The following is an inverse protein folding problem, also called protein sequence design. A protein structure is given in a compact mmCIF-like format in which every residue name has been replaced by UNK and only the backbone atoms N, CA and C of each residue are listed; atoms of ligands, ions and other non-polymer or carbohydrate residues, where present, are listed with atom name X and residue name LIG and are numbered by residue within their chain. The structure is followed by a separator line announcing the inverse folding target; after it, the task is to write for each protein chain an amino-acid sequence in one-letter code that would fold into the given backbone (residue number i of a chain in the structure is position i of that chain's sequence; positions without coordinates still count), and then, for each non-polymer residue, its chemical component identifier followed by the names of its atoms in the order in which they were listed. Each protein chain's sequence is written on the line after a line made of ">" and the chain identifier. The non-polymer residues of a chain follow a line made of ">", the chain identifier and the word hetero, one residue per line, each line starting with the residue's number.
data_IF_316225224810
#
_entry.id   IF_316225224810
#
_cell.length_a   1.000
_cell.length_b   1.000
_cell.length_c   1.000
_cell.angle_alpha   90.00
_cell.angle_beta   90.00
_cell.angle_gamma   90.00
#
_symmetry.space_group_name_H-M   'P 1'
#
loop_
_entity.id
_entity.type
_entity.pdbx_description
1 polymer ?
#
# COMPACT_ATOMS: atom_id res chain seq x y z
N UNK A 1 2.02 25.20 -6.27
CA UNK A 1 1.69 24.02 -6.46
C UNK A 1 1.30 24.35 -8.36
N UNK A 2 1.17 25.08 -9.05
CA UNK A 2 1.44 24.68 -10.45
C UNK A 2 2.98 24.40 -11.27
N UNK A 3 3.95 25.10 -10.73
CA UNK A 3 5.54 24.50 -10.35
C UNK A 3 5.47 22.96 -10.32
N UNK A 4 5.13 22.15 -8.78
CA UNK A 4 5.59 21.09 -9.22
C UNK A 4 4.94 20.15 -10.00
N UNK A 5 3.53 20.26 -10.14
CA UNK A 5 2.88 19.31 -11.21
C UNK A 5 3.39 19.87 -12.64
N UNK A 6 4.10 20.99 -12.68
CA UNK A 6 4.48 20.95 -14.44
C UNK A 6 6.12 20.18 -13.97
N UNK A 7 6.59 20.16 -13.25
CA UNK A 7 7.42 19.51 -13.08
C UNK A 7 7.60 17.90 -13.39
N UNK A 8 6.55 17.65 -12.47
CA UNK A 8 6.05 15.90 -12.74
C UNK A 8 5.78 15.50 -13.85
N UNK A 9 5.09 17.04 -14.77
CA UNK A 9 5.03 16.12 -16.17
C UNK A 9 5.76 16.12 -16.91
N UNK A 10 6.75 16.99 -16.98
CA UNK A 10 8.07 17.14 -17.69
C UNK A 10 8.94 15.87 -17.27
N UNK A 11 9.09 15.45 -16.19
CA UNK A 11 9.72 14.32 -15.62
C UNK A 11 9.13 12.97 -15.77
N UNK A 12 7.76 13.18 -15.93
CA UNK A 12 6.72 11.95 -16.54
C UNK A 12 7.00 11.63 -18.18
N UNK A 13 7.30 12.82 -18.78
CA UNK A 13 7.74 12.12 -20.33
C UNK A 13 9.33 11.13 -20.35
N UNK A 14 9.92 11.03 -19.40
CA UNK A 14 11.23 10.09 -19.38
C UNK A 14 10.70 8.63 -19.34
N UNK A 15 11.12 8.13 -20.41
CA UNK A 15 10.74 6.29 -20.57
C UNK A 15 10.62 5.88 -19.19
N UNK A 16 9.95 5.04 -18.65
CA UNK A 16 9.69 4.23 -17.25
C UNK A 16 11.46 3.81 -16.60
N UNK A 17 11.89 2.77 -17.58
CA UNK A 17 13.39 2.50 -17.72
C UNK A 17 14.52 3.83 -17.28
N UNK A 18 14.08 5.26 -17.48
CA UNK A 18 15.25 6.15 -17.08
C UNK A 18 14.57 6.60 -16.02
N UNK A 19 13.31 7.04 -15.66
CA UNK A 19 13.11 7.28 -14.08
C UNK A 19 13.21 5.87 -13.07
N UNK A 20 13.00 4.78 -13.34
CA UNK A 20 13.34 3.81 -12.51
C UNK A 20 15.24 3.90 -12.28
N UNK A 21 16.09 4.14 -13.36
CA UNK A 21 17.00 4.24 -13.47
C UNK A 21 17.68 5.40 -12.20
N UNK A 22 16.88 6.55 -12.91
CA UNK A 22 16.91 8.17 -11.52
C UNK A 22 16.93 7.60 -10.02
N UNK A 23 15.72 6.54 -10.00
CA UNK A 23 14.85 6.69 -8.62
C UNK A 23 16.22 5.61 -7.73
N UNK A 24 16.89 4.49 -8.75
CA UNK A 24 17.73 3.58 -8.35
C UNK A 24 18.68 4.27 -7.28
N UNK A 25 19.19 5.77 -8.13
CA UNK A 25 20.32 6.35 -7.66
C UNK A 25 20.12 7.06 -6.89
N UNK A 26 18.88 7.53 -6.48
CA UNK A 26 18.45 8.35 -5.49
C UNK A 26 18.17 7.30 -4.08
N UNK A 27 17.67 5.82 -4.10
CA UNK A 27 17.79 5.35 -3.17
C UNK A 27 19.58 4.93 -2.62
N UNK A 28 19.91 4.61 -3.46
CA UNK A 28 21.74 4.38 -2.96
C UNK A 28 21.99 5.58 -2.35
N UNK A 29 21.94 6.82 -3.08
CA UNK A 29 21.91 8.29 -2.65
C UNK A 29 21.53 8.12 -0.60
N UNK A 30 20.47 7.69 -0.66
CA UNK A 30 19.50 7.45 0.53
C UNK A 30 20.05 6.41 1.75
N UNK A 31 20.22 4.80 1.10
CA UNK A 31 21.21 4.22 1.56
C UNK A 31 23.23 4.96 2.48
N UNK A 32 23.58 5.33 1.95
CA UNK A 32 24.90 6.17 1.59
C UNK A 32 24.98 7.07 3.15
N UNK A 33 23.34 8.08 3.29
CA UNK A 33 23.13 8.94 3.87
C UNK A 33 23.37 8.58 5.19
N UNK A 34 22.74 7.16 5.63
CA UNK A 34 22.24 6.17 6.66
C UNK A 34 21.86 7.25 7.57
N UNK A 35 20.71 7.55 6.85
CA UNK A 35 18.93 8.28 7.82
C UNK A 35 18.78 7.48 8.68
N UNK A 36 17.79 7.97 9.33
CA UNK A 36 16.52 7.18 9.96
C UNK A 36 15.52 6.31 9.27
N UNK A 37 15.26 6.63 7.73
CA UNK A 37 14.96 6.23 7.22
C UNK A 37 15.54 4.31 7.15
N UNK A 38 16.75 4.15 6.74
CA UNK A 38 17.59 3.52 6.24
C UNK A 38 17.81 2.58 7.05
N UNK A 39 18.26 3.35 8.86
CA UNK A 39 17.60 2.81 9.86
C UNK A 39 16.69 2.10 10.49
N UNK A 40 15.42 2.53 10.19
CA UNK A 40 14.11 1.90 10.25
C UNK A 40 14.08 0.40 9.80
N UNK A 41 14.07 1.02 7.65
CA UNK A 41 14.51 -0.03 7.06
C UNK A 41 14.89 -1.47 7.74
N UNK A 42 16.91 -1.23 8.20
CA UNK A 42 17.51 -1.72 8.77
C UNK A 42 16.39 -2.96 9.96
N UNK A 43 16.11 -2.44 10.69
CA UNK A 43 15.31 -2.89 11.77
C UNK A 43 13.90 -3.69 10.97
N UNK A 44 13.49 -3.75 10.70
CA UNK A 44 12.01 -3.90 9.83
C UNK A 44 12.70 -5.42 9.47
N UNK A 45 13.68 -5.49 8.38
CA UNK A 45 13.99 -6.23 7.79
C UNK A 45 14.70 -7.25 8.87
N UNK A 46 15.57 -7.21 9.81
CA UNK A 46 16.00 -8.24 10.90
C UNK A 46 15.24 -8.57 11.52
N UNK A 47 14.06 -8.22 11.78
CA UNK A 47 12.30 -8.43 12.31
C UNK A 47 12.24 -9.71 11.54
N UNK A 48 11.81 -9.22 10.28
CA UNK A 48 11.19 -10.20 9.54
C UNK A 48 12.14 -11.26 8.87
N UNK A 49 13.54 -11.23 8.37
CA UNK A 49 14.41 -11.84 7.77
C UNK A 49 15.56 -12.22 9.08
N UNK A 50 15.30 -12.68 10.05
CA UNK A 50 15.86 -12.81 11.25
C UNK A 50 17.30 -14.42 10.95
N UNK A 51 16.79 -14.63 9.91
CA UNK A 51 17.56 -15.98 9.61
C UNK A 51 18.88 -15.05 8.60
N UNK A 52 18.98 -14.52 8.04
CA UNK A 52 20.06 -13.90 7.37
C UNK A 52 20.88 -13.43 7.88
N UNK A 53 22.53 -13.61 7.53
CA UNK A 53 23.38 -13.25 8.15
C UNK A 53 23.38 -11.47 7.83
N UNK A 54 24.20 -10.95 8.36
CA UNK A 54 25.01 -9.43 7.91
C UNK A 54 25.06 -8.96 6.63
N UNK A 55 25.85 -10.04 5.28
CA UNK A 55 25.82 -9.72 3.90
C UNK A 55 24.83 -9.62 3.26
N UNK A 56 23.79 -11.04 3.39
CA UNK A 56 22.35 -10.98 2.79
C UNK A 56 21.55 -9.72 3.45
N UNK A 57 21.67 -9.36 4.56
CA UNK A 57 20.96 -8.59 5.26
C UNK A 57 21.11 -6.85 4.85
N UNK A 58 22.23 -6.90 4.34
CA UNK A 58 23.10 -5.75 3.62
C UNK A 58 22.43 -5.70 2.20
N UNK A 59 22.68 -6.90 1.66
CA UNK A 59 21.93 -6.85 -0.08
C UNK A 59 20.91 -6.27 0.42
N UNK A 60 19.71 -7.54 1.17
CA UNK A 60 18.24 -6.99 1.07
C UNK A 60 17.91 -5.62 1.55
N UNK A 61 18.95 -4.92 2.21
CA UNK A 61 18.43 -3.66 3.00
C UNK A 61 18.74 -2.71 1.37
N UNK A 62 20.31 -2.75 0.72
CA UNK A 62 20.32 -1.99 -0.56
C UNK A 62 19.08 -2.13 -1.74
N UNK A 63 19.11 -3.75 -1.98
CA UNK A 63 17.49 -3.73 -2.61
C UNK A 63 16.45 -3.22 -2.56
N UNK A 64 15.75 -3.12 -1.34
CA UNK A 64 14.71 -2.39 -0.76
C UNK A 64 14.81 -0.51 -1.06
N UNK A 65 15.81 -0.10 -0.13
CA UNK A 65 16.34 0.97 -0.84
C UNK A 65 16.44 1.37 -2.49
N UNK A 66 16.72 0.92 -2.90
CA UNK A 66 16.74 0.83 -4.75
C UNK A 66 15.06 1.31 -4.93
N UNK A 67 14.50 0.35 -4.49
CA UNK A 67 12.81 -0.13 -5.17
C UNK A 67 12.56 0.95 -4.08
N UNK A 68 12.47 1.86 -2.72
CA UNK A 68 12.04 2.92 -2.75
C UNK A 68 12.31 4.14 -3.48
N UNK A 69 13.38 3.88 -3.84
CA UNK A 69 13.55 5.46 -4.52
C UNK A 69 12.94 5.21 -6.03
N UNK A 70 12.92 4.26 -6.44
CA UNK A 70 11.85 3.76 -8.03
C UNK A 70 10.19 4.53 -7.56
N UNK A 71 9.97 3.82 -6.56
CA UNK A 71 8.87 4.39 -5.97
C UNK A 71 8.49 5.67 -5.82
N UNK A 72 9.14 6.64 -5.54
CA UNK A 72 9.05 7.90 -5.40
C UNK A 72 9.30 8.63 -7.03
N UNK A 73 10.20 8.20 -7.51
CA UNK A 73 9.96 8.69 -9.00
C UNK A 73 9.14 8.28 -9.94
N UNK A 74 8.61 7.03 -9.42
CA UNK A 74 7.50 6.65 -10.91
C UNK A 74 5.76 7.39 -10.60
N UNK A 75 6.05 8.08 -9.16
CA UNK A 75 5.01 9.05 -9.17
C UNK A 75 5.20 10.07 -10.61
N UNK A 76 5.91 10.60 -11.03
CA UNK A 76 6.20 11.57 -11.80
C UNK A 76 5.23 10.95 -13.25
N UNK A 77 5.12 9.99 -13.45
CA UNK A 77 4.75 9.22 -14.62
C UNK A 77 3.46 8.71 -14.62
N UNK A 78 3.11 8.68 -12.74
CA UNK A 78 1.27 7.78 -13.34
C UNK A 78 0.34 9.77 -12.88
N UNK A 79 1.18 10.45 -12.18
CA UNK A 79 0.72 11.62 -11.89
C UNK A 79 1.18 12.61 -12.70
N UNK A 80 1.50 12.73 -13.92
CA UNK A 80 2.41 13.54 -14.61
C UNK A 80 1.80 13.68 -16.24
N UNK A 81 1.51 12.08 -16.48
CA UNK A 81 1.10 11.96 -17.81
C UNK A 81 -0.06 11.52 -18.21
N UNK A 82 -0.98 11.13 -16.52
CA UNK A 82 -2.59 11.01 -16.83
C UNK A 82 -2.98 9.65 -16.48
N UNK A 83 -4.13 9.50 -15.97
CA UNK A 83 -4.02 8.17 -16.07
C UNK A 83 -4.58 7.22 -16.92
N UNK A 84 -5.14 6.96 -18.07
CA UNK A 84 -5.37 6.36 -19.42
C UNK A 84 -3.50 5.87 -20.18
N UNK A 85 -2.42 6.91 -19.97
CA UNK A 85 -1.31 6.63 -19.95
C UNK A 85 -0.30 5.77 -19.13
N UNK A 86 -0.67 6.10 -18.00
CA UNK A 86 -0.29 5.17 -16.51
C UNK A 86 -1.00 3.91 -17.06
N UNK A 87 -2.08 3.66 -17.11
CA UNK A 87 -3.16 2.16 -17.52
C UNK A 87 -2.27 1.49 -18.40
N UNK A 88 -2.18 1.79 -19.34
CA UNK A 88 -1.22 1.78 -20.68
C UNK A 88 0.53 1.01 -20.17
N UNK A 89 0.68 1.29 -19.17
CA UNK A 89 1.57 0.51 -18.33
C UNK A 89 1.62 -0.71 -18.05
N UNK A 90 0.55 -1.20 -17.90
CA UNK A 90 -0.02 -2.71 -17.30
C UNK A 90 0.55 -3.52 -18.16
N UNK A 91 0.73 -4.64 -17.89
CA UNK A 91 1.47 -5.81 -18.99
C UNK A 91 0.54 -6.68 -18.56
N UNK A 92 0.52 -7.16 -17.28
CA UNK A 92 -0.39 -8.72 -16.58
C UNK A 92 -1.03 -8.26 -15.65
N UNK A 93 -2.33 -8.96 -15.55
CA UNK A 93 -3.01 -8.97 -14.38
C UNK A 93 -3.46 -10.17 -13.91
N UNK A 94 -3.37 -10.41 -12.82
CA UNK A 94 -3.29 -11.74 -12.17
C UNK A 94 -4.73 -11.72 -11.57
N UNK A 95 -5.47 -12.57 -11.19
CA UNK A 95 -6.79 -12.95 -10.60
C UNK A 95 -7.60 -12.01 -10.68
N UNK A 96 -7.76 -11.49 -11.97
CA UNK A 96 -9.02 -10.31 -12.11
C UNK A 96 -10.23 -11.04 -12.49
N UNK A 97 -10.68 -12.56 -12.32
CA UNK A 97 -11.72 -13.61 -12.39
C UNK A 97 -12.07 -13.43 -11.14
N UNK A 98 -11.14 -13.27 -9.85
CA UNK A 98 -11.42 -12.91 -8.47
C UNK A 98 -12.52 -11.78 -8.19
N UNK A 99 -11.88 -10.51 -8.76
CA UNK A 99 -12.79 -9.24 -8.75
C UNK A 99 -13.92 -9.70 -9.19
N UNK A 100 -13.83 -9.94 -10.70
CA UNK A 100 -15.46 -9.93 -11.37
C UNK A 100 -16.42 -11.01 -10.69
N UNK A 101 -16.06 -11.96 -10.27
CA UNK A 101 -16.84 -12.66 -9.14
C UNK A 101 -17.39 -11.92 -8.19
N UNK A 102 -16.53 -11.63 -7.55
CA UNK A 102 -17.08 -10.49 -6.46
C UNK A 102 -17.86 -9.49 -6.51
N UNK A 103 -17.38 -9.16 -7.47
CA UNK A 103 -18.72 -7.87 -8.30
C UNK A 103 -19.98 -8.21 -8.96
N UNK A 104 -19.67 -9.35 -9.24
CA UNK A 104 -20.91 -10.26 -9.82
C UNK A 104 -21.92 -10.98 -8.64
N UNK A 105 -21.59 -10.88 -7.17
CA UNK A 105 -21.85 -11.23 -6.03
C UNK A 105 -22.69 -10.16 -5.59
N UNK A 106 -22.84 -8.90 -6.18
CA UNK A 106 -23.43 -7.65 -5.30
C UNK A 106 -23.75 -7.37 -3.95
N UNK A 107 -22.73 -8.21 -2.96
CA UNK A 107 -22.80 -7.98 -1.77
C UNK A 107 -21.35 -7.05 -1.50
N UNK A 108 -21.00 -6.30 -2.21
CA UNK A 108 -20.16 -5.52 -2.00
C UNK A 108 -18.56 -6.06 -2.24
N UNK A 109 -17.41 -4.97 -1.97
CA UNK A 109 -16.14 -5.81 -2.11
C UNK A 109 -15.18 -4.60 -1.37
N UNK A 110 -14.44 -5.27 -0.52
CA UNK A 110 -13.05 -4.62 -0.16
C UNK A 110 -11.61 -4.60 -0.68
N UNK A 111 -11.08 -3.53 -1.52
CA UNK A 111 -10.09 -3.97 -1.59
C UNK A 111 -8.87 -3.79 -0.58
N UNK A 112 -7.82 -4.52 -0.08
CA UNK A 112 -7.46 -4.62 1.05
C UNK A 112 -5.40 -4.20 0.05
N UNK A 113 -5.46 -3.04 -0.19
CA UNK A 113 -3.98 -2.39 -0.91
C UNK A 113 -3.12 -2.20 0.14
N UNK A 114 -1.99 -2.72 0.52
CA UNK A 114 -0.48 -3.04 1.44
C UNK A 114 -0.13 -1.62 0.35
N UNK A 115 1.01 -0.65 1.06
CA UNK A 115 1.73 0.09 0.62
C UNK A 115 2.71 -0.56 0.05
N UNK A 116 2.34 -1.41 -1.02
CA UNK A 116 3.45 -2.31 -2.02
C UNK A 116 3.73 -1.78 -3.65
N UNK A 117 4.74 -2.02 -3.99
CA UNK A 117 4.48 -1.41 -5.38
C UNK A 117 3.95 -0.42 -5.99
N UNK A 118 3.73 -0.20 -6.79
CA UNK A 118 2.81 1.01 -7.81
C UNK A 118 1.28 1.24 -7.44
N UNK A 119 0.94 1.49 -5.44
CA UNK A 119 -0.28 1.33 -5.13
C UNK A 119 -1.40 2.39 -5.98
N UNK A 120 -0.71 3.26 -6.76
CA UNK A 120 -1.22 4.67 -7.29
C UNK A 120 -1.89 3.86 -8.53
N UNK A 121 -0.80 3.51 -9.48
CA UNK A 121 -1.57 2.46 -10.45
C UNK A 121 -2.67 1.53 -10.58
N UNK A 122 -2.14 0.86 -9.06
CA UNK A 122 -3.62 -0.08 -9.04
C UNK A 122 -4.97 0.70 -8.68
N UNK A 123 -5.34 1.55 -8.14
CA UNK A 123 -6.12 2.60 -7.93
C UNK A 123 -6.86 3.00 -8.89
N UNK A 124 -5.90 3.36 -9.97
CA UNK A 124 -6.25 4.02 -11.36
C UNK A 124 -7.01 3.02 -11.93
N UNK A 125 -6.47 1.34 -12.00
CA UNK A 125 -7.14 0.10 -12.67
C UNK A 125 -8.26 -0.33 -12.02
N UNK A 126 -8.44 -0.21 -10.52
CA UNK A 126 -9.45 -0.55 -10.11
C UNK A 126 -10.75 0.05 -10.15
N UNK A 127 -10.46 2.09 -9.91
CA UNK A 127 -11.58 3.12 -10.97
C UNK A 127 -12.01 2.64 -12.24
N UNK A 128 -11.15 2.13 -13.31
CA UNK A 128 -11.70 1.82 -14.58
C UNK A 128 -12.56 0.70 -14.34
N UNK A 129 -12.18 -0.31 -13.36
CA UNK A 129 -13.63 -1.55 -13.56
C UNK A 129 -14.46 -1.37 -12.44
N UNK A 130 -14.49 -0.67 -11.50
CA UNK A 130 -15.39 -0.22 -10.36
C UNK A 130 -15.84 1.23 -10.00
N UNK A 131 -16.81 1.72 -9.79
CA UNK A 131 -16.85 2.76 -9.16
C UNK A 131 -16.28 2.82 -7.42
N UNK A 132 -15.39 3.52 -6.83
CA UNK A 132 -14.79 2.65 -5.85
C UNK A 132 -14.72 4.23 -4.60
N UNK A 133 -15.03 4.02 -3.26
CA UNK A 133 -14.91 4.86 -2.37
C UNK A 133 -13.18 4.54 -1.91
N UNK A 134 -12.37 5.12 -1.21
CA UNK A 134 -11.05 5.29 -1.04
C UNK A 134 -10.69 5.60 0.32
N UNK A 135 -10.78 4.77 1.13
CA UNK A 135 -10.25 5.46 2.59
C UNK A 135 -8.88 6.21 2.55
N UNK A 136 -8.90 7.64 3.48
CA UNK A 136 -7.85 8.43 3.00
C UNK A 136 -7.66 9.15 4.36
N UNK A 137 -6.36 9.74 4.56
CA UNK A 137 -6.13 10.48 5.63
C UNK A 137 -5.41 11.56 5.27
N UNK A 138 -5.95 12.81 5.31
CA UNK A 138 -5.61 14.41 4.72
C UNK A 138 -4.30 14.60 5.30
N UNK A 139 -3.76 15.01 3.98
CA UNK A 139 -2.17 15.41 4.40
C UNK A 139 -2.26 16.32 5.36
N UNK A 140 -0.94 16.17 6.43
CA UNK A 140 -1.47 17.83 6.98
C UNK A 140 -1.13 19.34 6.22
N UNK A 141 -0.24 19.11 4.88
CA UNK A 141 -0.09 20.30 4.02
C UNK A 141 -1.45 20.03 2.87
N UNK A 142 -1.36 21.46 3.38
CA UNK A 142 -2.60 21.69 2.29
C UNK A 142 -2.42 21.57 0.73
N UNK A 143 -1.17 21.92 0.16
CA UNK A 143 -0.89 22.24 -0.95
C UNK A 143 -0.46 20.53 -1.52
N UNK A 144 -0.11 19.29 -0.81
CA UNK A 144 -0.04 17.92 -0.67
C UNK A 144 -1.44 17.63 -1.12
N UNK A 145 -2.30 18.27 -0.24
CA UNK A 145 -3.81 17.39 -0.54
C UNK A 145 -4.38 17.95 -1.44
N UNK A 146 -4.39 19.40 -1.80
CA UNK A 146 -4.69 20.08 -3.08
C UNK A 146 -4.23 19.07 -4.52
N UNK A 147 -2.57 18.60 -4.73
CA UNK A 147 -1.73 17.88 -5.56
C UNK A 147 -2.72 16.74 -5.60
N UNK A 148 -2.66 15.56 -4.95
CA UNK A 148 -3.40 14.63 -4.84
C UNK A 148 -4.90 14.54 -5.24
N UNK A 149 -5.59 15.85 -4.49
CA UNK A 149 -7.15 15.75 -5.46
C UNK A 149 -7.15 16.00 -6.87
N UNK A 150 -6.17 16.51 -7.33
CA UNK A 150 -5.88 16.58 -8.66
C UNK A 150 -5.63 15.87 -9.65
N UNK A 151 -4.41 14.72 -9.14
CA UNK A 151 -3.85 14.06 -9.64
C UNK A 151 -4.70 12.61 -9.47
N UNK A 152 -5.47 12.13 -8.83
CA UNK A 152 -6.68 11.44 -8.24
C UNK A 152 -7.93 11.61 -8.93
N UNK A 153 -8.70 12.83 -9.09
CA UNK A 153 -9.48 13.17 -9.81
C UNK A 153 -10.06 13.10 -10.63
N UNK A 154 -8.72 12.30 -11.53
CA UNK A 154 -9.05 12.05 -12.57
C UNK A 154 -10.00 10.62 -13.54
N UNK A 155 -9.97 9.84 -12.37
CA UNK A 155 -11.06 8.55 -12.68
C UNK A 155 -12.10 8.82 -11.34
N UNK A 156 -12.31 9.98 -10.40
CA UNK A 156 -13.48 10.26 -9.67
C UNK A 156 -13.66 9.38 -8.67
N UNK A 157 -12.55 8.59 -7.92
CA UNK A 157 -12.73 7.75 -6.61
C UNK A 157 -12.99 8.95 -5.39
N UNK A 158 -14.07 8.20 -4.93
CA UNK A 158 -14.61 8.78 -3.81
C UNK A 158 -13.93 8.95 -2.77
N UNK A 159 -13.66 9.79 -2.09
CA UNK A 159 -12.38 9.98 -1.37
C UNK A 159 -12.82 10.29 -0.28
N UNK A 160 -13.20 9.10 0.89
CA UNK A 160 -13.52 9.07 2.04
C UNK A 160 -12.87 9.04 3.21
N UNK A 161 -13.14 10.14 4.18
CA UNK A 161 -12.12 10.42 5.72
C UNK A 161 -12.31 9.55 6.16
N UNK A 162 -10.57 9.43 6.79
CA UNK A 162 -10.79 8.10 8.46
C UNK A 162 -11.00 8.61 9.88
N UNK A 163 -12.01 8.49 9.28
CA UNK A 163 -12.93 9.70 10.51
C UNK A 163 -14.75 8.94 10.73
N UNK A 164 -15.09 8.64 11.97
CA UNK A 164 -16.68 8.05 12.27
C UNK A 164 -17.45 8.55 10.97
N UNK A 165 -17.62 9.63 10.34
CA UNK A 165 -18.75 10.15 9.06
C UNK A 165 -18.23 9.17 7.59
N UNK A 166 -16.51 9.08 7.57
CA UNK A 166 -16.07 8.37 6.94
C UNK A 166 -16.49 6.75 6.75
N UNK A 167 -16.47 6.19 8.07
CA UNK A 167 -16.87 5.21 8.64
C UNK A 167 -18.32 4.64 8.27
N UNK A 168 -19.19 5.41 8.56
CA UNK A 168 -20.13 5.33 8.03
C UNK A 168 -20.61 5.24 6.23
N UNK A 169 -20.30 6.30 5.64
CA UNK A 169 -20.03 6.21 4.10
C UNK A 169 -19.68 4.93 3.69
N UNK A 170 -18.14 4.13 4.22
CA UNK A 170 -18.02 2.85 3.86
C UNK A 170 -18.91 1.98 4.09
N UNK A 171 -19.46 1.76 5.10
CA UNK A 171 -20.79 0.47 4.83
C UNK A 171 -22.09 0.80 4.74
N UNK A 172 -22.55 2.14 4.31
CA UNK A 172 -23.34 2.51 3.23
C UNK A 172 -23.07 2.27 1.70
N UNK A 173 -21.97 2.60 1.47
CA UNK A 173 -21.53 1.68 0.22
C UNK A 173 -21.41 0.56 -0.20
N UNK A 174 -21.20 -0.53 1.07
CA UNK A 174 -20.76 -1.94 0.54
C UNK A 174 -21.88 -2.50 0.90
N UNK A 175 -22.61 -2.06 1.80
CA UNK A 175 -23.91 -2.43 1.78
C UNK A 175 -25.16 -2.40 0.76
N UNK A 176 -24.54 -1.21 -0.75
CA UNK A 176 -25.43 -1.11 -1.45
C UNK A 176 -24.50 -1.56 -2.90
N UNK A 177 -23.55 -2.60 -2.42
CA UNK A 177 -22.76 -3.62 -3.36
C UNK A 177 -21.77 -2.94 -4.07
N UNK A 178 -21.21 -1.69 -3.49
CA UNK A 178 -20.27 -1.16 -3.85
C UNK A 178 -18.81 -1.51 -3.36
N UNK A 179 -17.72 -0.53 -3.81
CA UNK A 179 -16.43 -1.24 -3.90
C UNK A 179 -15.42 -0.23 -2.96
N UNK A 180 -15.05 -0.54 -2.00
CA UNK A 180 -13.94 0.20 -0.81
C UNK A 180 -12.53 0.07 -1.18
N UNK A 181 -11.82 0.72 -1.56
CA UNK A 181 -10.21 0.62 -0.91
C UNK A 181 -9.86 0.76 0.24
N UNK A 182 -9.07 0.19 0.85
CA UNK A 182 -8.42 0.44 2.28
C UNK A 182 -6.75 -0.08 2.16
N UNK A 183 -5.95 0.74 3.15
CA UNK A 183 -4.69 0.84 3.01
C UNK A 183 -4.65 0.18 4.44
N UNK A 184 -4.34 -1.56 4.41
CA UNK A 184 -4.61 -1.75 5.74
C UNK A 184 -3.33 -2.04 6.75
N UNK A 185 -2.11 -1.31 6.63
CA UNK A 185 -0.66 -2.12 6.72
C UNK A 185 -0.15 -1.13 7.24
N UNK A 186 -0.43 -0.08 8.03
CA UNK A 186 -0.05 1.20 8.78
C UNK A 186 -1.05 1.09 10.31
N UNK A 187 -0.29 1.42 11.18
CA UNK A 187 -0.39 1.27 12.77
C UNK A 187 -1.85 2.38 13.06
N UNK A 188 -3.14 1.95 13.16
CA UNK A 188 -4.31 2.96 13.50
C UNK A 188 -3.83 3.41 14.41
N UNK A 189 -4.60 4.48 14.93
CA UNK A 189 -4.62 5.42 16.52
C UNK A 189 -4.91 4.27 17.20
N UNK A 190 -4.69 4.73 18.58
CA UNK A 190 -4.91 4.38 19.99
C UNK A 190 -6.40 4.10 19.99
N UNK A 191 -6.43 2.51 20.81
CA UNK A 191 -8.31 1.71 20.78
C UNK A 191 -8.48 1.76 19.48
N UNK A 192 -8.00 1.63 18.27
CA UNK A 192 -8.46 1.40 16.77
C UNK A 192 -7.93 0.11 16.49
N UNK A 193 -7.15 -0.66 17.04
CA UNK A 193 -6.13 -1.77 16.60
C UNK A 193 -6.62 -3.01 17.58
N UNK A 194 -5.88 -4.06 17.03
CA UNK A 194 -5.71 -5.39 18.09
C UNK A 194 -4.05 -6.07 17.38
N UNK A 195 -3.38 -6.14 18.12
CA UNK A 195 -2.28 -6.80 18.34
C UNK A 195 -2.40 -8.47 17.45
N UNK A 196 -1.70 -8.64 16.38
CA UNK A 196 -1.67 -9.75 15.64
C UNK A 196 0.13 -10.19 14.71
N UNK A 197 -0.06 -10.98 14.74
CA UNK A 197 1.40 -11.33 13.67
C UNK A 197 1.66 -11.06 12.93
N UNK A 198 2.37 -9.86 12.47
CA UNK A 198 3.09 -10.00 11.10
C UNK A 198 4.41 -10.45 10.97
N UNK A 199 4.85 -11.17 10.00
CA UNK A 199 6.20 -11.71 9.92
C UNK A 199 6.81 -12.56 11.72
N UNK A 200 5.89 -12.86 11.99
CA UNK A 200 6.37 -13.51 13.05
C UNK A 200 6.36 -12.74 14.39
N UNK A 201 5.74 -11.16 14.46
CA UNK A 201 6.05 -10.45 15.14
C UNK A 201 4.99 -9.66 15.36
N UNK A 202 4.38 -9.74 16.57
CA UNK A 202 3.16 -9.15 16.83
C UNK A 202 3.21 -7.30 16.07
N UNK A 203 2.20 -6.85 15.84
CA UNK A 203 2.16 -5.94 15.25
C UNK A 203 0.92 -5.13 15.75
N UNK A 204 0.47 -3.92 16.14
CA UNK A 204 -1.07 -3.25 16.08
C UNK A 204 -1.61 -3.07 14.84
N UNK A 205 -2.57 -3.57 14.57
CA UNK A 205 -3.44 -3.75 13.31
C UNK A 205 -4.97 -3.40 13.34
N UNK A 206 -5.45 -2.90 12.25
CA UNK A 206 -6.51 -2.05 12.67
C UNK A 206 -7.75 -3.48 12.38
N UNK A 207 -8.55 -2.87 13.18
CA UNK A 207 -9.70 -3.60 13.01
C UNK A 207 -11.12 -3.11 12.35
N UNK A 208 -10.96 -2.28 11.57
CA UNK A 208 -11.96 -1.33 10.57
C UNK A 208 -12.24 -2.33 9.71
N UNK A 209 -11.47 -2.68 8.52
CA UNK A 209 -11.60 -3.60 7.65
C UNK A 209 -11.95 -4.91 8.22
N UNK A 210 -11.94 -5.98 9.03
CA UNK A 210 -12.47 -6.93 9.62
C UNK A 210 -13.82 -6.77 9.97
N UNK A 211 -13.91 -5.60 10.80
CA UNK A 211 -15.41 -5.66 11.08
C UNK A 211 -15.99 -4.69 9.62
N UNK A 212 -15.71 -4.52 9.01
CA UNK A 212 -16.62 -4.13 7.70
C UNK A 212 -16.91 -5.23 6.51
N UNK A 213 -15.87 -5.79 7.15
CA UNK A 213 -16.40 -7.41 6.25
C UNK A 213 -16.77 -8.09 6.66
N UNK A 214 -17.15 -8.34 7.88
CA UNK A 214 -17.87 -9.49 9.02
C UNK A 214 -19.45 -8.56 9.00
N UNK A 215 -19.54 -7.26 9.14
CA UNK A 215 -21.09 -6.79 9.23
C UNK A 215 -21.68 -6.89 7.95
N UNK A 216 -21.24 -6.51 6.74
CA UNK A 216 -21.52 -6.52 5.56
C UNK A 216 -21.74 -7.49 4.38
N UNK A 217 -20.75 -8.68 4.64
CA UNK A 217 -20.65 -10.06 4.07
C UNK A 217 -19.73 -9.22 2.71
N UNK A 218 -19.91 -8.11 2.53
CA UNK A 218 -18.33 -7.84 1.32
C UNK A 218 -17.33 -9.10 1.47
N UNK A 219 -17.19 -9.25 -0.10
CA UNK A 219 -15.55 -9.93 -0.41
C UNK A 219 -14.58 -9.02 -0.24
N UNK A 220 -13.72 -9.50 0.54
CA UNK A 220 -12.47 -9.12 0.36
C UNK A 220 -11.10 -9.27 -0.44
N UNK A 221 -10.55 -8.84 -1.14
CA UNK A 221 -9.03 -9.28 -1.96
C UNK A 221 -8.17 -8.22 -1.20
N UNK A 222 -7.44 -9.16 -1.41
CA UNK A 222 -6.13 -8.57 -1.53
C UNK A 222 -5.28 -7.99 -3.08
N UNK A 223 -4.56 -6.80 -2.89
CA UNK A 223 -4.07 -6.22 -4.37
C UNK A 223 -2.90 -5.72 -4.46
N UNK A 224 -2.31 -5.35 -5.35
CA UNK A 224 -0.74 -4.32 -5.25
C UNK A 224 -0.39 -4.66 -7.09
N UNK A 225 0.00 -3.48 -7.20
CA UNK A 225 0.29 -2.97 -8.49
C UNK A 225 2.09 -3.84 -8.40
N UNK A 226 2.55 -4.90 -9.01
CA UNK A 226 4.24 -5.46 -8.73
C UNK A 226 5.21 -4.29 -10.23
N UNK A 227 6.02 -3.69 -9.93
CA UNK A 227 6.88 -3.05 -10.54
C UNK A 227 7.87 -4.55 -11.24
N UNK A 228 8.00 -4.38 -12.60
CA UNK A 228 8.23 -5.31 -13.68
C UNK A 228 10.12 -4.69 -13.73
N UNK A 229 10.74 -5.67 -13.93
CA UNK A 229 12.44 -5.46 -14.02
C UNK A 229 12.52 -4.84 -14.89
N UNK A 230 13.70 -3.50 -14.82
CA UNK A 230 13.95 -3.03 -16.53
C UNK A 230 13.38 -1.81 -16.79
N UNK A 231 11.95 -1.40 -16.01
CA UNK A 231 11.25 -0.30 -16.62
C UNK A 231 10.09 -1.34 -17.30
N UNK A 232 9.75 -2.91 -17.75
CA UNK A 232 8.98 -3.09 -18.68
C UNK A 232 7.35 -3.12 -18.16
N UNK A 233 7.10 -2.28 -17.11
CA UNK A 233 6.17 -1.74 -16.83
C UNK A 233 5.41 -2.27 -15.09
N UNK A 234 4.48 -2.88 -15.03
CA UNK A 234 3.79 -3.39 -14.04
C UNK A 234 2.82 -4.75 -14.14
N UNK A 235 3.10 -5.32 -12.99
CA UNK A 235 1.56 -6.29 -12.92
C UNK A 235 0.80 -5.99 -11.92
N UNK A 236 -0.63 -5.83 -11.94
CA UNK A 236 -1.46 -6.24 -11.00
C UNK A 236 -1.57 -7.32 -10.36
N UNK A 237 -1.85 -8.14 -9.21
CA UNK A 237 -2.24 -8.54 -8.35
C UNK A 237 -3.33 -8.78 -7.53
N UNK A 238 -4.24 -9.75 -7.94
CA UNK A 238 -5.40 -9.65 -6.79
C UNK A 238 -5.37 -11.02 -6.05
N UNK A 239 -5.37 -11.34 -4.75
CA UNK A 239 -5.69 -12.43 -4.00
C UNK A 239 -6.67 -12.67 -2.97
N UNK A 240 -7.13 -13.69 -2.93
CA UNK A 240 -8.38 -13.85 -1.76
C UNK A 240 -7.65 -13.26 -0.60
N UNK A 241 -8.78 -13.16 -0.14
CA UNK A 241 -7.88 -13.14 1.53
C UNK A 241 -8.45 -14.74 2.40
N UNK A 242 -7.99 -15.01 3.17
CA UNK A 242 -8.18 -15.37 4.39
C UNK A 242 -9.86 -15.90 4.89
N UNK A 243 -10.22 -16.79 5.05
CA UNK A 243 -11.73 -16.72 5.50
C UNK A 243 -11.80 -16.85 7.06
N UNK A 244 -10.92 -16.43 7.85
CA UNK A 244 -10.63 -16.09 9.07
C UNK A 244 -10.90 -14.60 9.21
N UNK A 245 -10.74 -13.84 7.79
CA UNK A 245 -10.78 -12.71 7.68
C UNK A 245 -12.17 -11.84 8.25
N UNK A 246 -13.48 -12.58 8.56
CA UNK A 246 -14.38 -12.39 9.06
C UNK A 246 -14.74 -12.94 10.65
N UNK A 247 -13.70 -13.44 10.99
CA UNK A 247 -14.00 -13.77 12.33
C UNK A 247 -14.42 -12.68 13.46
N UNK A 248 -15.16 -13.22 14.21
CA UNK A 248 -15.99 -13.08 15.57
C UNK A 248 -14.74 -12.45 16.51
N UNK A 249 -13.76 -13.23 16.41
CA UNK A 249 -12.51 -13.05 17.21
C UNK A 249 -11.65 -11.59 16.40
N UNK A 250 -11.10 -10.87 17.06
CA UNK A 250 -10.82 -9.66 16.38
C UNK A 250 -9.46 -10.18 16.51
N UNK A 251 -8.46 -10.70 17.10
CA UNK A 251 -6.93 -11.44 17.26
C UNK A 251 -6.90 -12.47 16.26
N UNK A 252 -8.18 -12.78 15.89
CA UNK A 252 -7.61 -14.15 14.43
C UNK A 252 -8.44 -13.29 13.63
N UNK A 253 -9.28 -12.43 13.41
CA UNK A 253 -9.32 -11.52 12.22
C UNK A 253 -7.98 -10.61 11.63
N UNK A 254 -7.48 -9.96 12.35
CA UNK A 254 -6.51 -9.13 12.57
C UNK A 254 -4.93 -10.18 12.06
N UNK A 255 -5.08 -11.23 12.47
CA UNK A 255 -3.96 -12.17 11.95
C UNK A 255 -4.23 -13.01 10.64
N UNK A 256 -5.42 -12.89 10.18
CA UNK A 256 -5.92 -13.45 8.48
C UNK A 256 -5.92 -11.78 7.85
N UNK A 257 -5.54 -10.60 8.33
CA UNK A 257 -5.56 -9.18 7.85
C UNK A 257 -4.11 -9.39 7.36
N UNK A 258 -3.30 -9.29 8.11
CA UNK A 258 -2.14 -9.68 8.40
C UNK A 258 -1.16 -10.54 7.14
N UNK A 259 -1.74 -12.13 7.12
CA UNK A 259 -1.36 -12.90 6.18
C UNK A 259 -1.26 -12.54 4.99
N UNK A 260 -2.88 -11.78 5.03
CA UNK A 260 -3.22 -11.59 3.08
C UNK A 260 -2.21 -10.09 2.88
N UNK A 261 -1.84 -9.28 3.88
CA UNK A 261 -0.86 -8.63 3.41
C UNK A 261 0.53 -8.91 2.92
N UNK A 262 1.35 -10.29 4.06
CA UNK A 262 1.91 -10.56 3.77
C UNK A 262 2.02 -11.43 2.72
N UNK A 263 1.24 -12.23 2.38
CA UNK A 263 1.01 -13.09 0.52
C UNK A 263 1.60 -11.87 -0.38
N UNK A 264 0.66 -10.82 0.10
CA UNK A 264 0.84 -9.87 -0.98
C UNK A 264 2.69 -9.72 -1.33
N UNK A 265 3.13 -9.26 -0.04
CA UNK A 265 4.89 -8.67 0.39
C UNK A 265 5.58 -9.91 -0.26
N UNK A 266 4.88 -11.14 0.09
CA UNK A 266 6.00 -12.29 -0.61
C UNK A 266 6.31 -12.25 -1.76
N UNK A 267 5.40 -11.83 -2.72
CA UNK A 267 5.45 -11.68 -4.20
C UNK A 267 6.16 -10.78 -4.81
N UNK A 268 6.52 -9.40 -3.81
CA UNK A 268 7.58 -8.23 -4.68
C UNK A 268 8.19 -8.00 -2.95
N UNK A 269 8.96 -8.73 -2.28
CA UNK A 269 9.38 -8.38 -0.50
C UNK A 269 9.97 -6.95 -0.97
N UNK A 270 10.91 -6.86 -1.73
CA UNK A 270 11.75 -5.45 -2.00
C UNK A 270 10.94 -4.38 -2.50
N UNK A 271 9.86 -4.35 -2.74
CA UNK A 271 8.89 -3.55 -2.99
C UNK A 271 8.07 -2.75 -2.06
N UNK A 272 7.73 -3.61 -0.94
CA UNK A 272 6.92 -3.16 0.33
C UNK A 272 7.83 -2.16 1.11
N UNK A 273 6.64 -1.09 1.60
CA UNK A 273 7.02 -0.15 2.25
C UNK A 273 7.68 -0.13 3.80
N UNK A 274 8.93 -0.74 3.78
CA UNK A 274 9.78 -1.18 4.97
C UNK A 274 10.10 -0.19 5.63
N UNK A 275 10.30 1.46 5.20
CA UNK A 275 10.71 2.30 5.53
C UNK A 275 9.66 2.64 7.65
N UNK A 276 8.48 2.50 7.12
CA UNK A 276 7.33 2.41 7.90
C UNK A 276 7.44 1.84 9.51
N UNK A 277 7.61 2.29 10.23
CA UNK A 277 8.08 1.81 11.95
C UNK A 277 6.60 1.04 12.66
N UNK A 278 6.50 -0.43 11.35
CA UNK A 278 5.20 -1.25 11.58
C UNK A 278 5.31 -1.58 12.71
N UNK A 279 6.37 -2.00 13.68
CA UNK A 279 6.14 -3.11 15.17
C UNK A 279 5.95 -1.62 16.31
N UNK A 280 5.63 -0.26 15.87
CA UNK A 280 5.59 0.51 17.01
C UNK A 280 4.51 0.86 17.52
N UNK A 281 4.11 0.27 18.98
CA UNK A 281 3.35 0.89 19.66
C UNK A 281 3.45 1.92 20.85
N UNK A 282 2.29 2.81 21.09
CA UNK A 282 2.54 3.67 22.35
C UNK A 282 2.94 3.13 23.63
N UNK A 283 2.44 1.94 23.74
CA UNK A 283 2.57 1.19 25.44
C UNK A 283 3.11 -0.13 24.97
N UNK A 284 4.01 -0.08 24.08
CA UNK A 284 5.26 -1.35 24.21
C UNK A 284 6.51 -0.64 23.90
N UNK A 285 7.83 -0.69 24.38
CA UNK A 285 9.36 -0.44 23.80
C UNK A 285 9.50 -0.75 22.46
N UNK A 286 9.67 0.77 21.86
CA UNK A 286 9.98 0.66 20.12
C UNK A 286 10.88 -0.24 19.83
N UNK A 287 11.10 -1.24 18.84
CA UNK A 287 12.34 -1.70 18.16
C UNK A 287 12.90 -0.77 17.31
N UNK A 288 12.76 0.56 17.08
CA UNK A 288 13.06 1.61 16.66
C UNK A 288 14.12 2.52 17.41
N UNK A 289 13.42 2.38 18.99
CA UNK A 289 14.33 3.51 19.81
C UNK A 289 15.76 2.95 19.75
N UNK A 290 17.09 3.76 19.71
CA UNK A 290 17.92 3.49 20.15
C UNK A 290 18.14 2.77 21.30
N UNK A 291 18.76 1.68 21.82
CA UNK A 291 19.51 1.41 23.02
C UNK A 291 20.08 2.28 23.06
N UNK A 292 19.75 3.07 24.58
CA UNK A 292 21.18 4.23 25.28
C UNK A 292 22.15 3.08 25.89
N UNK A 293 23.07 2.74 25.41
CA UNK A 293 24.73 2.15 25.92
C UNK A 293 25.44 3.14 25.60
#
# INVERSE_FOLDING_TARGET
>A
MTFVYLFLRLLGQLPLRALHGIGSVLGRLVLWRNNRTVQNTAVNLRIVQPQLDDAAQATLLREVMIESGKSVVELAKIWGCGAEHALELIREVRGEGLLNAALARGKGVIIAAPHLGCWELLNYWLCRKTPMAILYRPPRVAAVEALLRKVRGALAPEQVRADGAGVRTLYKRLAAGGTVGILPDQKPRAGEGEFAPFFGRDALTMVLLPRLAARTGATVLFGFAERLPAGAGYRVHLLPAPESIVDADLAIACTALNQGVQSCVELAFAQYQWQYKRYSADDRPSPYDKENG
#
